data_IF_349876197448
#
_entry.id   IF_349876197448
#
_cell.length_a   1.000
_cell.length_b   1.000
_cell.length_c   1.000
_cell.angle_alpha   90.00
_cell.angle_beta   90.00
_cell.angle_gamma   90.00
#
_symmetry.space_group_name_H-M   'P 1'
#
loop_
_entity.id
_entity.type
_entity.pdbx_description
1 polymer ?
#
# COMPACT_ATOMS: atom_id res chain seq x y z
N UNK A 1 -19.48 10.56 9.07
CA UNK A 1 -18.53 10.72 8.60
C UNK A 1 -17.82 10.87 7.64
N UNK A 2 -17.03 11.34 6.84
CA UNK A 2 -15.58 10.84 6.20
C UNK A 2 -15.26 11.71 5.86
N UNK A 3 -15.35 13.20 6.40
CA UNK A 3 -15.25 14.41 6.77
C UNK A 3 -13.43 14.57 6.86
N UNK A 4 -12.29 14.99 6.30
CA UNK A 4 -11.01 14.67 7.27
C UNK A 4 -10.41 13.65 6.53
N UNK A 5 -10.75 12.56 5.84
CA UNK A 5 -10.51 11.10 5.95
C UNK A 5 -9.73 11.16 4.41
N UNK A 6 -9.65 11.91 3.50
CA UNK A 6 -9.98 11.94 2.35
C UNK A 6 -7.78 11.39 2.22
N UNK A 7 -7.88 11.31 1.23
CA UNK A 7 -5.80 10.99 0.40
C UNK A 7 -5.70 11.58 -0.69
N UNK A 8 -4.16 11.83 -1.09
CA UNK A 8 -4.01 12.04 -2.37
C UNK A 8 -4.62 11.22 -3.37
N UNK A 9 -4.40 9.87 -2.97
CA UNK A 9 -4.49 9.08 -3.95
C UNK A 9 -6.21 8.24 -3.76
N UNK A 10 -6.61 7.65 -4.57
CA UNK A 10 -7.35 6.45 -4.86
C UNK A 10 -7.31 5.12 -5.49
N UNK A 11 -8.33 4.28 -5.00
CA UNK A 11 -8.53 2.73 -5.55
C UNK A 11 -10.00 2.95 -5.89
N UNK A 12 -10.42 2.10 -7.17
CA UNK A 12 -11.71 1.65 -7.60
C UNK A 12 -11.38 0.25 -7.86
N UNK A 13 -12.75 -0.49 -7.28
CA UNK A 13 -12.67 -2.13 -7.30
C UNK A 13 -14.07 -2.58 -6.41
N UNK A 14 -14.23 -3.69 -7.34
CA UNK A 14 -15.37 -4.24 -6.38
C UNK A 14 -14.89 -4.89 -5.19
N UNK A 15 -15.04 -4.32 -4.31
CA UNK A 15 -14.60 -4.97 -2.63
C UNK A 15 -15.43 -5.49 -2.12
N UNK A 16 -16.52 -5.64 -2.41
CA UNK A 16 -17.77 -6.68 -1.22
C UNK A 16 -18.65 -7.54 -2.25
N UNK A 17 -17.90 -7.87 -3.20
CA UNK A 17 -18.16 -8.74 -4.39
C UNK A 17 -19.66 -8.75 -4.87
N UNK A 18 -20.61 -7.27 -4.85
CA UNK A 18 -21.79 -6.98 -5.54
C UNK A 18 -21.74 -6.90 -7.10
N UNK A 19 -20.62 -6.98 -7.65
CA UNK A 19 -20.38 -6.54 -9.08
C UNK A 19 -20.00 -5.50 -9.28
N UNK A 20 -20.33 -4.57 -8.75
CA UNK A 20 -19.83 -2.90 -8.93
C UNK A 20 -18.76 -2.03 -8.00
N UNK A 21 -18.21 -1.55 -8.75
CA UNK A 21 -17.23 -0.60 -8.07
C UNK A 21 -17.42 0.37 -6.96
N UNK A 22 -16.54 -0.23 -5.99
CA UNK A 22 -16.44 1.04 -4.86
C UNK A 22 -15.00 2.19 -5.14
N UNK A 23 -15.13 3.09 -4.24
CA UNK A 23 -14.28 3.91 -4.32
C UNK A 23 -13.69 4.32 -3.32
N UNK A 24 -12.71 3.60 -2.46
CA UNK A 24 -11.42 3.94 -1.53
C UNK A 24 -10.32 5.00 -1.97
N UNK A 25 -10.64 6.51 -0.65
CA UNK A 25 -9.81 7.53 -0.92
C UNK A 25 -8.83 7.80 0.48
N UNK A 26 -8.48 6.40 0.85
CA UNK A 26 -7.49 6.10 2.34
C UNK A 26 -8.43 6.30 3.29
N UNK A 27 -8.70 7.21 4.67
CA UNK A 27 -9.51 5.87 5.71
C UNK A 27 -11.05 6.01 5.18
N UNK A 28 -11.18 6.41 4.65
CA UNK A 28 -12.97 5.88 3.95
C UNK A 28 -13.15 5.24 2.48
N UNK A 29 -13.97 4.65 2.48
CA UNK A 29 -15.07 4.14 1.36
C UNK A 29 -16.48 4.53 1.05
N UNK A 30 -16.44 4.78 -0.10
CA UNK A 30 -17.98 4.84 -0.77
C UNK A 30 -18.48 3.83 -1.51
N UNK A 31 -19.66 3.35 -1.40
CA UNK A 31 -19.98 2.55 -2.54
C UNK A 31 -20.58 3.04 -3.62
N UNK A 32 -21.12 2.19 -4.65
CA UNK A 32 -21.48 2.50 -5.89
C UNK A 32 -22.31 3.56 -5.96
N UNK A 33 -23.34 3.72 -5.12
CA UNK A 33 -24.44 4.35 -5.22
C UNK A 33 -23.99 6.32 -4.57
N UNK A 34 -22.47 6.39 -4.24
CA UNK A 34 -22.37 6.84 -3.63
C UNK A 34 -22.43 7.09 -1.92
N UNK A 35 -23.59 6.33 -1.29
CA UNK A 35 -23.26 6.38 0.04
C UNK A 35 -22.05 5.80 0.64
N UNK A 36 -21.88 6.43 2.30
CA UNK A 36 -20.00 5.76 2.50
C UNK A 36 -20.73 4.18 2.81
N UNK A 37 -19.70 4.00 2.86
CA UNK A 37 -19.16 2.18 3.19
C UNK A 37 -18.51 2.02 4.42
N UNK A 38 -17.52 2.60 4.54
CA UNK A 38 -17.27 2.78 6.15
C UNK A 38 -16.25 4.09 6.50
N UNK A 39 -15.55 4.69 7.51
CA UNK A 39 -14.46 5.08 7.97
C UNK A 39 -13.87 4.50 8.72
N UNK A 40 -12.64 4.50 8.86
CA UNK A 40 -11.70 3.90 10.03
C UNK A 40 -11.21 4.73 10.72
N UNK A 41 -12.05 6.74 10.49
CA UNK A 41 -10.99 7.57 11.43
C UNK A 41 -9.85 7.99 11.38
N UNK A 42 -8.64 7.46 10.71
CA UNK A 42 -7.49 7.87 11.02
C UNK A 42 -6.99 9.07 9.44
N UNK A 43 -7.96 9.86 9.49
CA UNK A 43 -7.24 11.54 9.06
C UNK A 43 -7.19 11.09 7.88
N UNK A 44 -6.54 12.32 7.05
CA UNK A 44 -5.91 12.51 6.19
C UNK A 44 -4.81 11.75 5.46
N UNK A 45 -4.66 11.20 4.65
CA UNK A 45 -3.30 10.59 4.12
C UNK A 45 -3.00 10.84 3.02
N UNK A 46 -1.84 9.82 2.72
CA UNK A 46 -0.67 10.12 1.48
C UNK A 46 -0.98 8.84 0.35
N UNK A 47 -1.00 7.77 0.62
CA UNK A 47 -0.65 6.93 -0.20
C UNK A 47 -1.99 5.80 0.55
N UNK A 48 -2.16 4.71 -0.78
CA UNK A 48 -3.11 3.69 -0.99
C UNK A 48 -2.48 2.89 -1.79
N UNK A 49 -2.81 1.37 -1.29
CA UNK A 49 -2.86 0.71 -2.08
C UNK A 49 -3.68 -0.67 -2.01
N UNK A 50 -4.52 -1.11 -2.90
CA UNK A 50 -5.57 -2.18 -2.25
C UNK A 50 -5.11 -3.30 -3.62
N UNK A 51 -5.33 -4.20 -2.87
CA UNK A 51 -5.49 -5.53 -3.66
C UNK A 51 -5.48 -6.65 -2.37
N UNK A 52 -4.89 -7.76 -2.94
CA UNK A 52 -5.61 -9.54 -2.04
C UNK A 52 -3.59 -9.26 -1.41
N UNK A 53 -3.48 -7.97 -0.56
CA UNK A 53 -2.36 -8.37 0.26
C UNK A 53 -2.20 -9.25 1.05
N UNK A 54 -3.04 -10.07 1.65
CA UNK A 54 -3.07 -11.52 2.16
C UNK A 54 -4.05 -12.04 1.93
N UNK A 55 -3.07 -13.08 1.29
CA UNK A 55 -4.05 -14.29 0.08
C UNK A 55 -4.52 -15.41 1.42
N UNK A 56 -4.61 -15.22 2.76
CA UNK A 56 -5.09 -15.94 3.44
C UNK A 56 -6.02 -15.57 4.29
N UNK A 57 -6.49 -13.97 3.49
CA UNK A 57 -8.10 -13.71 4.32
C UNK A 57 -8.94 -13.98 2.99
N UNK A 58 -10.15 -13.98 2.74
CA UNK A 58 -11.14 -13.83 1.98
C UNK A 58 -11.32 -12.14 1.68
N UNK A 59 -11.16 -11.57 0.19
CA UNK A 59 -11.47 -10.32 -0.60
C UNK A 59 -10.23 -9.54 -0.41
N UNK A 60 -10.18 -8.40 -0.42
CA UNK A 60 -9.38 -7.49 -0.89
C UNK A 60 -8.53 -6.95 0.72
N UNK A 61 -7.16 -6.42 1.00
CA UNK A 61 -7.23 -5.59 1.91
C UNK A 61 -6.78 -3.84 1.14
N UNK A 62 -6.83 -3.35 2.09
CA UNK A 62 -6.13 -1.59 1.91
C UNK A 62 -5.22 -1.37 2.98
N UNK A 63 -4.02 -1.23 2.40
CA UNK A 63 -2.92 -0.15 3.40
C UNK A 63 -3.20 1.42 2.67
N UNK A 64 -2.86 2.23 4.02
CA UNK A 64 -2.87 3.31 3.60
C UNK A 64 -1.83 3.86 4.79
N UNK A 65 -1.60 5.00 4.52
CA UNK A 65 -0.39 5.92 4.91
C UNK A 65 -1.12 7.16 5.57
N UNK A 66 -0.79 7.62 6.98
CA UNK A 66 -1.34 9.10 7.18
C UNK A 66 -0.79 9.79 7.54
N UNK A 67 -0.96 11.20 7.41
CA UNK A 67 -0.47 12.36 7.58
C UNK A 67 -0.17 12.46 9.29
N UNK A 68 -1.66 12.30 10.19
CA UNK A 68 -1.19 12.67 11.14
C UNK A 68 -0.68 11.47 11.73
N UNK A 69 0.67 11.93 13.03
CA UNK A 69 1.75 10.93 13.17
C UNK A 69 1.08 10.10 13.96
N UNK A 70 -0.12 10.37 14.68
CA UNK A 70 -0.76 9.31 15.29
C UNK A 70 -1.37 8.09 14.93
N UNK A 71 -1.61 8.41 14.21
CA UNK A 71 -1.72 7.04 12.81
C UNK A 71 -1.46 6.49 11.63
N UNK A 72 -0.27 7.68 11.87
CA UNK A 72 0.78 6.24 10.98
C UNK A 72 0.73 5.71 9.64
N UNK A 73 0.21 4.78 9.70
CA UNK A 73 -0.32 3.78 8.99
C UNK A 73 -0.86 2.77 9.48
N UNK A 74 -2.03 2.56 8.44
CA UNK A 74 -2.75 0.61 8.61
C UNK A 74 -3.15 -0.25 7.56
N UNK A 75 -3.55 -1.22 8.16
CA UNK A 75 -3.88 -2.41 7.10
C UNK A 75 -5.01 -2.80 7.45
N UNK A 76 -6.26 -2.70 6.28
CA UNK A 76 -8.07 -2.92 6.66
C UNK A 76 -8.45 -3.38 5.42
N UNK A 77 -9.66 -4.33 6.23
CA UNK A 77 -9.93 -4.90 4.69
C UNK A 77 -10.92 -3.79 4.07
N UNK A 78 -11.06 -3.87 2.90
CA UNK A 78 -11.43 -3.17 1.97
C UNK A 78 -12.66 -3.14 1.77
N UNK A 79 -13.56 -3.96 2.35
CA UNK A 79 -15.06 -4.09 2.10
C UNK A 79 -15.88 -3.48 3.19
N UNK A 80 -14.89 -3.39 4.31
CA UNK A 80 -15.47 -3.40 5.62
C UNK A 80 -15.12 -1.91 6.55
N UNK A 81 -13.88 -1.82 5.92
CA UNK A 81 -12.79 -1.06 7.24
C UNK A 81 -12.38 -1.80 8.25
N UNK A 82 -12.17 -2.75 8.78
CA UNK A 82 -11.63 -3.53 9.91
C UNK A 82 -10.59 -3.39 10.00
N UNK A 83 -9.85 -3.02 10.88
CA UNK A 83 -8.49 -2.86 10.98
C UNK A 83 -7.65 -3.95 11.51
N UNK A 84 -6.60 -4.80 10.33
CA UNK A 84 -6.27 -5.78 10.43
C UNK A 84 -5.24 -5.56 11.47
N UNK A 85 -4.07 -4.73 11.19
CA UNK A 85 -3.34 -4.16 11.92
C UNK A 85 -2.39 -3.02 11.52
N UNK A 86 -1.99 -1.99 12.65
CA UNK A 86 -2.12 -0.59 12.17
C UNK A 86 -0.51 -0.05 13.17
N UNK A 87 0.32 0.66 13.05
CA UNK A 87 1.59 1.33 13.49
C UNK A 87 1.39 2.82 13.88
N UNK A 88 1.36 3.50 14.93
CA UNK A 88 1.57 4.97 15.01
C UNK A 88 2.52 5.29 14.24
N UNK A 89 3.16 7.08 14.01
CA UNK A 89 4.11 6.96 13.46
C UNK A 89 4.92 8.26 14.18
N UNK A 90 5.80 8.61 14.09
CA UNK A 90 6.57 9.54 14.84
C UNK A 90 6.45 11.28 13.94
N UNK A 91 5.86 10.81 12.61
CA UNK A 91 5.51 12.67 11.75
C UNK A 91 4.82 12.32 10.90
N UNK A 92 4.66 12.78 9.69
CA UNK A 92 4.00 12.84 8.55
C UNK A 92 4.27 11.46 7.89
N UNK A 93 3.44 10.64 7.79
CA UNK A 93 4.07 9.55 6.78
C UNK A 93 3.72 9.66 5.56
N UNK A 94 4.24 10.61 4.36
CA UNK A 94 3.99 10.86 3.05
C UNK A 94 4.14 9.90 1.75
N UNK A 95 4.65 8.74 2.63
CA UNK A 95 4.66 7.99 1.15
C UNK A 95 4.70 6.22 2.11
N UNK A 96 4.31 5.69 1.40
CA UNK A 96 3.99 4.28 1.43
C UNK A 96 3.95 2.97 0.23
N UNK A 97 4.24 2.09 0.40
CA UNK A 97 3.94 1.23 -1.10
C UNK A 97 3.39 -0.33 -0.49
N UNK A 98 2.34 -0.90 -0.70
CA UNK A 98 2.13 -2.52 -0.62
C UNK A 98 2.32 -2.63 -2.14
N UNK A 99 3.43 -4.19 -2.25
CA UNK A 99 3.25 -4.52 -3.57
C UNK A 99 3.78 -6.33 -3.44
N UNK A 100 3.88 -7.09 -4.39
CA UNK A 100 4.15 -8.29 -4.50
C UNK A 100 5.76 -8.34 -4.70
N UNK A 101 6.37 -7.87 -3.73
CA UNK A 101 8.33 -8.01 -3.93
C UNK A 101 8.63 -8.92 -3.50
N UNK A 102 8.54 -10.10 -3.09
CA UNK A 102 9.05 -10.97 -2.65
C UNK A 102 9.10 -12.03 -2.90
N UNK A 103 9.13 -13.16 -3.88
CA UNK A 103 8.52 -14.36 -4.43
C UNK A 103 8.50 -15.59 -3.51
N UNK A 104 9.51 -15.59 -2.62
CA UNK A 104 9.44 -16.49 -1.47
C UNK A 104 8.46 -16.32 -0.07
N UNK A 105 7.98 -14.70 -0.39
CA UNK A 105 6.97 -14.63 1.10
C UNK A 105 5.38 -14.82 0.09
N UNK A 106 4.82 -15.53 0.68
CA UNK A 106 3.52 -15.91 0.52
C UNK A 106 2.42 -14.12 0.87
N UNK A 107 1.58 -13.43 -0.10
CA UNK A 107 1.24 -12.37 -0.05
C UNK A 107 2.14 -11.07 -0.43
N UNK A 108 1.43 -10.02 -0.38
CA UNK A 108 2.52 -8.68 -0.73
C UNK A 108 3.31 -8.28 0.51
N UNK A 109 4.09 -7.27 0.34
CA UNK A 109 5.06 -7.06 1.28
C UNK A 109 4.57 -5.10 1.35
N UNK A 110 4.44 -4.83 2.30
CA UNK A 110 4.13 -2.98 2.55
C UNK A 110 5.29 -2.49 3.39
N UNK A 111 5.64 -1.00 3.10
CA UNK A 111 6.09 -0.42 3.61
C UNK A 111 5.81 0.77 3.55
N UNK A 112 6.06 1.79 4.59
CA UNK A 112 5.94 3.30 4.73
C UNK A 112 6.96 4.39 5.42
N UNK A 113 7.02 5.25 4.98
CA UNK A 113 7.88 6.41 5.03
C UNK A 113 8.54 6.45 6.50
N UNK A 114 7.66 6.13 7.31
CA UNK A 114 8.20 5.85 8.69
C UNK A 114 9.13 4.71 9.59
N UNK A 115 8.62 3.53 8.81
CA UNK A 115 9.38 2.43 8.78
C UNK A 115 9.85 1.76 7.29
N UNK A 116 10.83 2.10 6.89
CA UNK A 116 10.86 1.35 6.03
C UNK A 116 11.35 -0.33 5.60
N UNK A 117 11.07 -0.77 7.01
CA UNK A 117 11.35 -2.48 6.87
C UNK A 117 9.69 -2.94 5.71
N UNK A 118 10.29 -3.62 4.83
CA UNK A 118 9.06 -4.33 4.38
C UNK A 118 8.30 -5.25 5.30
N UNK A 119 7.23 -5.20 5.32
CA UNK A 119 6.65 -6.15 6.43
C UNK A 119 5.20 -6.66 5.16
N UNK A 120 4.98 -7.91 5.99
CA UNK A 120 4.21 -8.89 5.39
C UNK A 120 2.94 -8.32 6.07
N UNK A 121 1.32 -9.28 5.53
CA UNK A 121 0.14 -8.99 6.22
C UNK A 121 0.16 -9.49 7.33
N UNK A 122 0.99 -10.24 7.64
CA UNK A 122 0.81 -10.69 9.36
C UNK A 122 1.42 -9.43 10.18
N UNK A 123 2.35 -8.29 9.72
CA UNK A 123 3.04 -7.79 10.12
C UNK A 123 4.16 -7.99 10.90
N UNK A 124 4.74 -9.00 9.94
CA UNK A 124 6.26 -9.42 10.76
C UNK A 124 7.37 -8.68 9.93
N UNK A 125 7.79 -8.27 10.25
CA UNK A 125 9.26 -8.23 9.36
C UNK A 125 10.11 -8.73 8.24
N UNK A 126 9.64 -8.57 7.06
CA UNK A 126 10.21 -9.75 6.23
C UNK A 126 11.61 -9.36 5.70
N UNK A 127 11.68 -8.36 5.73
CA UNK A 127 13.16 -7.50 5.42
C UNK A 127 13.83 -5.99 5.65
N UNK A 128 14.74 -6.13 6.66
CA UNK A 128 14.85 -4.33 6.44
C UNK A 128 15.64 -3.55 5.72
N UNK A 129 16.04 -4.35 4.34
CA UNK A 129 16.21 -3.43 2.93
C UNK A 129 15.73 -2.43 2.98
N UNK A 130 15.98 -1.44 2.85
CA UNK A 130 15.41 0.11 2.42
C UNK A 130 14.77 -0.05 0.67
N UNK A 131 13.49 0.29 0.68
CA UNK A 131 12.87 0.21 -0.81
C UNK A 131 11.82 1.81 -0.81
N UNK A 132 12.22 1.81 -2.49
CA UNK A 132 11.33 2.65 -3.22
C UNK A 132 10.14 2.61 -2.05
N UNK A 133 9.43 3.44 -2.07
CA UNK A 133 8.09 4.22 -1.89
C UNK A 133 7.06 4.74 -2.68
N UNK A 134 7.15 5.04 -3.65
CA UNK A 134 6.53 5.46 -4.67
C UNK A 134 5.70 4.91 -6.03
N UNK A 135 6.05 3.79 -6.49
CA UNK A 135 5.30 3.00 -7.56
C UNK A 135 6.03 2.17 -7.38
N UNK A 136 4.85 1.29 -8.11
CA UNK A 136 5.21 0.17 -8.68
C UNK A 136 4.49 -0.28 -9.83
N UNK A 137 5.46 -1.65 -10.57
CA UNK A 137 5.09 -1.96 -11.83
C UNK A 137 5.81 -2.73 -12.56
N UNK A 138 5.01 -3.45 -13.26
CA UNK A 138 5.49 -4.67 -14.02
C UNK A 138 7.06 -4.50 -14.73
N UNK A 139 8.30 -4.46 -15.19
CA UNK A 139 9.09 -4.40 -15.95
C UNK A 139 9.70 -5.07 -16.17
N UNK A 140 9.86 -6.30 -15.72
CA UNK A 140 11.05 -7.52 -16.39
C UNK A 140 10.03 -9.02 -16.84
N UNK A 141 8.49 -8.48 -16.95
CA UNK A 141 8.01 -10.03 -17.15
C UNK A 141 7.85 -11.13 -16.03
N UNK A 142 8.45 -10.89 -14.85
CA UNK A 142 8.33 -11.73 -14.06
C UNK A 142 6.78 -11.76 -13.15
N UNK A 143 6.10 -12.52 -11.90
CA UNK A 143 5.11 -11.68 -11.63
C UNK A 143 5.08 -11.13 -10.26
N UNK A 144 6.45 -10.97 -9.82
CA UNK A 144 6.41 -9.82 -8.47
C UNK A 144 6.86 -8.97 -9.35
N UNK A 145 6.36 -7.67 -8.62
CA UNK A 145 6.23 -6.21 -8.82
C UNK A 145 8.17 -5.70 -8.42
N UNK A 146 8.48 -4.69 -9.42
CA UNK A 146 9.17 -3.68 -9.40
C UNK A 146 8.83 -2.94 -8.74
N UNK A 147 9.88 -2.05 -8.50
CA UNK A 147 9.44 -0.36 -7.54
C UNK A 147 10.04 0.65 -8.59
N UNK A 148 9.69 1.60 -8.88
CA UNK A 148 10.06 2.80 -9.23
C UNK A 148 10.17 4.03 -8.50
N UNK A 149 11.18 4.73 -8.39
CA UNK A 149 10.88 5.79 -7.42
C UNK A 149 12.17 7.33 -8.00
N UNK A 150 11.73 8.21 -8.43
CA UNK A 150 12.95 9.30 -8.93
C UNK A 150 13.32 8.40 -10.79
N UNK A 151 14.84 8.34 -10.76
CA UNK A 151 15.14 7.88 -11.78
C UNK A 151 15.50 6.34 -12.12
N UNK A 152 15.40 5.82 -11.05
CA UNK A 152 15.71 4.25 -11.13
C UNK A 152 14.21 2.97 -10.70
N UNK A 153 14.89 1.85 -11.81
CA UNK A 153 13.91 0.95 -10.79
C UNK A 153 14.62 0.15 -10.02
N UNK A 154 14.06 -0.44 -9.24
CA UNK A 154 14.12 -1.20 -7.90
C UNK A 154 13.57 -2.79 -8.10
N UNK A 155 14.62 -3.45 -7.69
CA UNK A 155 13.72 -5.46 -7.87
C UNK A 155 14.40 -6.06 -6.89
N UNK A 156 13.48 -6.82 -6.26
CA UNK A 156 14.24 -7.62 -4.74
C UNK A 156 14.89 -9.14 -6.10
N UNK A 157 16.28 -9.37 -5.25
CA UNK A 157 17.36 -9.66 -6.09
C UNK A 157 17.13 -11.32 -5.07
N UNK A 158 16.71 -11.46 -4.16
CA UNK A 158 16.46 -12.69 -3.04
C UNK A 158 17.27 -12.45 -1.79
N UNK A 159 17.24 -11.29 -2.12
CA UNK A 159 18.34 -10.93 -0.50
C UNK A 159 18.17 -9.84 -0.12
N UNK A 160 17.75 -8.52 -0.96
CA UNK A 160 17.64 -6.78 -0.69
C UNK A 160 17.09 -6.11 -2.32
N UNK A 161 17.34 -5.22 -1.83
CA UNK A 161 16.32 -4.49 -3.02
C UNK A 161 17.84 -3.98 -3.87
N UNK A 162 17.62 -4.16 -5.57
CA UNK A 162 19.09 -3.72 -6.17
C UNK A 162 18.47 -2.81 -7.19
N UNK A 163 19.55 -2.03 -8.14
CA UNK A 163 18.90 -1.40 -8.90
C UNK A 163 18.99 -2.09 -10.23
N UNK A 164 17.54 -2.07 -11.15
CA UNK A 164 18.01 -2.96 -12.28
C UNK A 164 17.89 -1.89 -13.54
N UNK A 165 17.38 -0.49 -13.24
CA UNK A 165 17.73 0.42 -14.62
C UNK A 165 17.70 2.07 -13.62
N UNK A 166 18.49 2.23 -14.29
CA UNK A 166 18.64 3.70 -14.03
C UNK A 166 18.40 4.90 -15.41
N UNK A 167 17.77 5.65 -15.55
CA UNK A 167 17.75 6.89 -16.40
C UNK A 167 18.54 7.65 -16.95
N UNK A 168 19.28 7.58 -15.69
CA UNK A 168 20.85 8.24 -15.86
C UNK A 168 22.09 7.71 -16.58
N UNK A 169 22.15 6.28 -16.81
CA UNK A 169 22.78 5.64 -17.87
C UNK A 169 22.08 5.86 -19.44
N UNK A 170 21.26 6.45 -19.58
CA UNK A 170 20.59 6.73 -20.59
C UNK A 170 20.89 8.53 -20.92
N UNK A 171 22.03 9.33 -19.97
CA UNK A 171 21.73 10.42 -20.40
C UNK A 171 20.48 12.03 -20.10
N UNK A 172 19.59 11.01 -19.76
CA UNK A 172 18.23 12.26 -18.95
C UNK A 172 18.33 12.69 -17.39
#
# INVERSE_FOLDING_TARGET
TCYGNGNHNISVGDYDGDGCDEITFGASALNNDGTLLYSTGFGHGDAIHVGDIDPDRPGMESFTVHEESQYGWDLHDAATGEIICSSTGSADNGRGIAADIIEKHRGWEFASSNDRSLRGADNSVVSTSSTSLNFRCYWDGSLQDALFDGDRIDKWNGSGMSCLFTLYDYGH
#
